data_IF_857821922847
#
_entry.id   IF_857821922847
#
_cell.length_a   1.000
_cell.length_b   1.000
_cell.length_c   1.000
_cell.angle_alpha   90.00
_cell.angle_beta   90.00
_cell.angle_gamma   90.00
#
_symmetry.space_group_name_H-M   'P 1'
#
loop_
_entity.id
_entity.type
_entity.pdbx_description
1 polymer ?
#
# COMPACT_ATOMS: atom_id res chain seq x y z
N UNK A 1 6.63 -0.28 13.70
CA UNK A 1 5.38 -1.19 13.58
C UNK A 1 4.65 -1.23 14.66
N UNK A 2 3.80 -0.48 14.44
CA UNK A 2 2.44 -1.05 15.56
C UNK A 2 2.10 -2.38 16.05
N UNK A 3 1.23 -3.01 16.92
CA UNK A 3 0.68 -4.07 17.45
C UNK A 3 -0.48 -5.00 15.92
N UNK A 4 -0.84 -3.34 15.82
CA UNK A 4 -2.10 -3.58 14.93
C UNK A 4 -1.70 -3.92 13.66
N UNK A 5 -0.93 -2.93 13.24
CA UNK A 5 -0.16 -3.46 11.88
C UNK A 5 0.70 -4.66 11.86
N UNK A 6 1.46 -5.32 12.57
CA UNK A 6 2.03 -6.60 12.86
C UNK A 6 0.81 -7.66 12.65
N UNK A 7 -0.22 -7.34 13.15
CA UNK A 7 -1.53 -8.28 13.53
C UNK A 7 -2.04 -8.26 12.02
N UNK A 8 -2.47 -7.51 11.13
CA UNK A 8 -3.01 -6.77 9.87
C UNK A 8 -1.28 -7.63 8.32
N UNK A 9 -0.75 -7.47 9.15
CA UNK A 9 0.44 -8.32 7.91
C UNK A 9 0.49 -9.39 8.35
N UNK A 10 0.19 -10.23 9.49
CA UNK A 10 -0.13 -11.51 9.26
C UNK A 10 -0.91 -12.12 8.98
N UNK A 11 -2.60 -11.17 9.34
CA UNK A 11 -3.98 -11.59 8.88
C UNK A 11 -3.59 -12.14 7.02
N UNK A 12 -2.40 -11.10 6.33
CA UNK A 12 -1.91 -11.60 5.13
C UNK A 12 -1.90 -12.18 4.73
N UNK A 13 -0.33 -12.65 5.47
CA UNK A 13 0.59 -13.98 5.83
C UNK A 13 -0.22 -15.14 5.70
N UNK A 14 -1.30 -15.31 6.94
CA UNK A 14 -1.78 -16.37 7.35
C UNK A 14 -2.64 -17.01 6.14
N UNK A 15 -3.39 -16.10 5.66
CA UNK A 15 -4.56 -16.42 4.27
C UNK A 15 -3.49 -16.52 2.59
N UNK A 16 -2.30 -16.30 2.76
CA UNK A 16 -1.68 -16.96 1.47
C UNK A 16 -1.53 -18.37 2.04
N UNK A 17 -0.73 -18.56 3.12
CA UNK A 17 -0.29 -20.01 3.62
C UNK A 17 -1.46 -20.84 4.02
N UNK A 18 -2.39 -20.23 3.57
CA UNK A 18 -3.93 -20.92 4.03
C UNK A 18 -5.06 -21.24 2.89
N UNK A 19 -4.39 -20.71 2.05
CA UNK A 19 -4.97 -20.58 -0.01
C UNK A 19 -6.01 -19.76 0.79
N UNK A 20 -6.72 -18.88 0.91
CA UNK A 20 -8.00 -18.25 1.15
C UNK A 20 -7.90 -16.98 0.71
N UNK A 21 -8.21 -17.43 -0.66
CA UNK A 21 -8.50 -16.13 -1.09
C UNK A 21 -9.68 -14.87 -0.55
N UNK A 22 -10.51 -15.30 0.13
CA UNK A 22 -11.81 -14.53 0.59
C UNK A 22 -10.92 -13.21 1.95
N UNK A 23 -10.58 -14.78 2.84
CA UNK A 23 -9.18 -13.80 3.97
C UNK A 23 -8.05 -12.83 3.37
N UNK A 24 -7.48 -13.15 2.36
CA UNK A 24 -6.45 -11.99 1.67
C UNK A 24 -7.54 -10.92 1.24
N UNK A 25 -8.31 -10.74 0.76
CA UNK A 25 -9.03 -9.36 0.55
C UNK A 25 -9.31 -8.81 1.66
N UNK A 26 -10.00 -9.64 2.56
CA UNK A 26 -10.54 -8.91 3.72
C UNK A 26 -9.23 -8.51 4.63
N UNK A 27 -7.93 -9.28 4.47
CA UNK A 27 -6.75 -8.66 5.24
C UNK A 27 -6.27 -7.26 4.16
N UNK A 28 -6.34 -7.52 3.26
CA UNK A 28 -6.02 -6.18 2.25
C UNK A 28 -6.58 -5.16 2.45
N UNK A 29 -7.87 -5.19 2.72
CA UNK A 29 -8.43 -4.15 2.71
C UNK A 29 -8.23 -3.79 4.42
N UNK A 30 -8.59 -4.29 5.41
CA UNK A 30 -7.74 -3.88 6.58
C UNK A 30 -6.33 -3.31 6.60
N UNK A 31 -5.49 -3.84 5.95
CA UNK A 31 -4.35 -2.96 6.20
C UNK A 31 -4.21 -1.73 5.04
N UNK A 32 -5.24 -1.37 3.77
CA UNK A 32 -4.77 -0.29 3.59
C UNK A 32 -5.95 1.02 4.25
N UNK A 33 -6.04 0.31 5.37
CA UNK A 33 -6.57 1.45 6.73
C UNK A 33 -5.76 1.57 7.17
N UNK A 34 -4.41 1.46 7.51
CA UNK A 34 -3.31 1.71 8.60
C UNK A 34 -2.81 2.52 8.41
N UNK A 35 -1.96 3.57 9.22
CA UNK A 35 -1.27 5.09 8.77
C UNK A 35 0.20 3.91 8.69
N UNK A 36 0.79 3.68 7.67
CA UNK A 36 1.87 3.04 7.55
C UNK A 36 2.46 2.80 6.15
N UNK A 37 3.52 2.54 5.93
CA UNK A 37 4.19 1.87 4.39
C UNK A 37 3.62 0.35 3.91
N UNK A 38 2.90 -0.16 5.14
CA UNK A 38 2.78 -1.72 4.98
C UNK A 38 1.98 -2.17 3.93
N UNK A 39 0.94 -1.54 3.92
CA UNK A 39 -0.05 -1.80 2.49
C UNK A 39 1.30 -1.82 1.36
N UNK A 40 1.91 -0.81 0.89
CA UNK A 40 2.45 -0.62 -0.10
C UNK A 40 3.47 -1.78 -0.23
N UNK A 41 4.51 -1.68 1.03
CA UNK A 41 5.17 -2.77 0.74
C UNK A 41 4.74 -4.62 0.97
N UNK A 42 3.33 -4.78 1.58
CA UNK A 42 3.05 -6.14 1.33
C UNK A 42 2.48 -6.05 -0.14
N UNK A 43 1.57 -5.10 -0.41
CA UNK A 43 0.72 -6.15 -1.98
C UNK A 43 2.38 -5.57 -2.78
N UNK A 44 3.50 -4.98 -2.43
CA UNK A 44 4.59 -5.31 -3.57
C UNK A 44 5.07 -6.54 -3.63
N UNK A 45 5.47 -7.03 -2.62
CA UNK A 45 6.03 -8.40 -1.61
C UNK A 45 5.50 -9.20 -2.55
N UNK A 46 3.83 -9.09 -2.56
CA UNK A 46 2.73 -10.49 -2.82
C UNK A 46 2.74 -10.26 -4.85
N UNK A 47 3.28 -8.78 -5.41
CA UNK A 47 3.14 -9.29 -6.71
C UNK A 47 4.62 -9.72 -7.10
N UNK A 48 5.63 -9.86 -5.95
CA UNK A 48 7.00 -10.07 -6.81
C UNK A 48 6.90 -11.26 -7.36
N UNK A 49 7.74 -11.45 -8.41
CA UNK A 49 7.62 -12.72 -8.92
C UNK A 49 9.36 -13.48 -8.88
N UNK A 50 10.32 -12.24 -9.06
CA UNK A 50 11.55 -11.76 -8.74
C UNK A 50 11.99 -12.44 -7.80
N UNK A 51 11.90 -13.25 -6.95
CA UNK A 51 11.93 -13.03 -5.66
C UNK A 51 13.05 -14.37 -5.71
N UNK A 52 14.38 -14.04 -5.36
CA UNK A 52 15.44 -14.81 -5.02
C UNK A 52 15.46 -15.68 -4.32
N UNK A 53 15.53 -17.32 -4.39
CA UNK A 53 15.54 -18.32 -3.87
C UNK A 53 16.63 -18.51 -2.26
N UNK A 54 17.57 -17.50 -2.68
CA UNK A 54 18.83 -17.63 -2.05
C UNK A 54 19.30 -16.22 -1.01
N UNK A 55 19.47 -15.40 -0.30
CA UNK A 55 19.18 -14.91 0.84
C UNK A 55 20.67 -14.94 1.14
N UNK A 56 21.26 -13.97 0.98
CA UNK A 56 23.22 -13.38 1.71
C UNK A 56 22.65 -12.05 3.03
N UNK A 57 23.41 -13.29 4.30
CA UNK A 57 22.81 -12.02 5.05
C UNK A 57 24.03 -10.91 5.09
N UNK A 58 24.49 -10.58 3.98
CA UNK A 58 25.51 -9.51 4.47
C UNK A 58 25.07 -8.32 3.20
N UNK A 59 23.87 -9.03 2.66
CA UNK A 59 22.96 -7.93 1.59
C UNK A 59 21.98 -7.30 2.15
N UNK A 60 21.78 -5.90 2.08
CA UNK A 60 20.30 -4.78 2.70
C UNK A 60 19.47 -5.25 1.93
N UNK A 61 18.89 -6.83 2.27
CA UNK A 61 17.08 -7.30 1.24
C UNK A 61 16.62 -7.28 2.55
N UNK A 62 15.22 -7.03 2.46
CA UNK A 62 14.18 -7.45 3.34
C UNK A 62 14.05 -9.27 2.75
N UNK A 63 13.32 -9.65 4.28
CA UNK A 63 12.83 -11.24 4.26
C UNK A 63 11.65 -10.71 3.83
N UNK A 64 10.97 -11.07 2.40
CA UNK A 64 9.74 -10.96 2.67
C UNK A 64 8.89 -12.38 2.72
N UNK A 65 8.00 -11.95 3.39
CA UNK A 65 7.11 -13.05 3.70
C UNK A 65 6.16 -14.30 3.02
N UNK A 66 6.41 -13.79 1.72
CA UNK A 66 5.86 -14.58 0.97
C UNK A 66 6.86 -15.04 -0.35
N UNK A 67 6.23 -16.26 -0.87
CA UNK A 67 7.37 -16.74 -2.09
C UNK A 67 6.39 -17.24 -3.05
N UNK A 68 6.95 -16.48 -4.76
CA UNK A 68 6.63 -17.20 -5.96
C UNK A 68 7.13 -18.29 -6.11
N UNK A 69 6.32 -19.54 -6.60
CA UNK A 69 6.67 -20.50 -7.50
C UNK A 69 5.83 -21.31 -7.94
N UNK A 70 6.07 -21.51 -9.23
CA UNK A 70 5.40 -22.53 -10.46
C UNK A 70 3.48 -21.29 -10.37
N UNK A 71 3.88 -20.16 -10.80
CA UNK A 71 2.61 -19.63 -10.88
C UNK A 71 1.47 -19.33 -9.73
N UNK A 72 2.50 -19.78 -8.50
CA UNK A 72 1.37 -19.55 -7.14
C UNK A 72 2.09 -18.68 -6.37
N UNK A 73 1.57 -17.99 -5.26
CA UNK A 73 2.20 -17.35 -4.02
C UNK A 73 2.29 -18.15 -2.78
N UNK A 74 3.22 -18.47 -2.23
CA UNK A 74 3.36 -19.29 -1.17
C UNK A 74 3.95 -18.35 0.36
N UNK A 75 3.17 -18.72 1.39
CA UNK A 75 4.07 -18.38 2.41
C UNK A 75 5.81 -19.05 2.84
N UNK A 76 6.61 -17.50 2.67
CA UNK A 76 7.99 -18.18 3.45
C UNK A 76 8.41 -18.81 4.19
N UNK A 77 9.16 -19.26 4.49
CA UNK A 77 9.80 -20.13 5.17
C UNK A 77 11.61 -19.85 5.11
N UNK A 78 12.22 -19.58 6.11
CA UNK A 78 13.33 -18.70 5.27
C UNK A 78 14.15 -20.05 6.16
N UNK A 79 15.31 -21.11 5.87
CA UNK A 79 16.10 -21.72 6.21
C UNK A 79 17.83 -21.55 6.64
N UNK A 80 18.28 -21.78 7.54
CA UNK A 80 19.68 -21.73 7.06
C UNK A 80 19.87 -22.86 5.77
N UNK A 81 20.87 -21.77 4.99
CA UNK A 81 21.71 -22.68 3.80
C UNK A 81 23.23 -22.49 4.18
N UNK A 82 24.17 -22.67 2.77
CA UNK A 82 25.17 -22.72 2.69
C UNK A 82 25.94 -21.24 2.97
N UNK A 83 26.83 -21.33 4.30
CA UNK A 83 27.79 -19.70 4.07
C UNK A 83 27.26 -18.64 4.37
N UNK A 84 26.64 -18.26 5.07
CA UNK A 84 25.91 -17.35 5.56
C UNK A 84 24.68 -16.80 4.98
N UNK A 85 23.37 -17.62 4.30
CA UNK A 85 22.54 -17.18 3.18
C UNK A 85 22.11 -17.96 4.03
N UNK A 86 20.73 -17.44 3.98
CA UNK A 86 19.10 -18.65 4.06
C UNK A 86 18.67 -18.74 2.49
N UNK A 87 18.05 -19.74 2.37
CA UNK A 87 17.11 -20.53 2.05
C UNK A 87 15.73 -19.93 1.89
N UNK A 88 14.70 -19.71 0.74
CA UNK A 88 13.69 -19.12 0.57
C UNK A 88 12.48 -20.37 0.59
N UNK A 89 11.98 -21.27 1.32
CA UNK A 89 11.04 -22.12 0.79
C UNK A 89 9.58 -21.76 1.11
N UNK A 90 8.87 -22.74 0.20
CA UNK A 90 7.39 -22.51 -0.02
C UNK A 90 6.69 -22.82 1.47
N UNK A 91 5.74 -22.76 1.89
CA UNK A 91 5.20 -22.91 2.68
C UNK A 91 3.47 -22.44 2.79
N UNK A 92 2.73 -23.88 3.16
CA UNK A 92 0.93 -24.35 3.09
C UNK A 92 0.38 -24.06 1.95
N UNK A 93 -0.77 -24.14 1.94
CA UNK A 93 -1.68 -24.51 0.31
C UNK A 93 -1.15 -23.33 -0.66
N UNK A 94 -0.86 -22.03 -0.16
CA UNK A 94 -0.24 -21.20 -1.20
C UNK A 94 -1.91 -20.32 -2.17
N UNK A 95 -2.00 -19.46 -3.16
CA UNK A 95 -2.38 -19.02 -3.93
C UNK A 95 -2.10 -18.96 -5.38
N UNK A 96 -2.95 -19.20 -6.18
CA UNK A 96 -2.30 -18.73 -7.39
C UNK A 96 -2.26 -17.41 -7.62
N UNK A 97 -1.35 -17.08 -8.51
CA UNK A 97 -0.48 -15.67 -8.44
C UNK A 97 -1.64 -14.74 -9.48
N UNK A 98 -2.74 -15.00 -10.35
CA UNK A 98 -3.61 -14.16 -11.06
C UNK A 98 -4.19 -13.99 -9.67
N UNK A 99 -4.88 -14.67 -9.03
CA UNK A 99 -6.23 -14.69 -7.78
C UNK A 99 -5.38 -13.10 -7.10
N UNK A 100 -4.17 -13.50 -6.70
CA UNK A 100 -3.38 -12.81 -5.91
C UNK A 100 -2.97 -11.29 -6.09
N UNK A 101 -2.88 -11.68 -7.65
CA UNK A 101 -2.81 -10.21 -8.12
C UNK A 101 -3.89 -9.63 -8.60
N UNK A 102 -5.25 -9.77 -9.12
CA UNK A 102 -6.13 -9.19 -8.93
C UNK A 102 -6.72 -8.65 -7.77
N UNK A 103 -6.75 -9.93 -6.78
CA UNK A 103 -7.18 -9.34 -5.34
C UNK A 103 -6.20 -7.81 -4.82
N UNK A 104 -4.65 -7.77 -5.72
CA UNK A 104 -4.17 -6.58 -4.81
C UNK A 104 -4.26 -5.63 -5.64
N UNK A 105 -4.45 -5.82 -7.20
CA UNK A 105 -5.15 -4.13 -7.50
C UNK A 105 -5.98 -3.73 -7.72
N UNK A 106 -7.29 -4.78 -7.04
CA UNK A 106 -8.16 -4.35 -6.51
C UNK A 106 -8.48 -3.40 -5.06
N UNK A 107 -7.74 -3.67 -4.44
CA UNK A 107 -7.31 -3.25 -3.13
C UNK A 107 -6.35 -2.24 -2.95
N UNK A 108 -5.90 -1.88 -4.10
CA UNK A 108 -4.69 -0.61 -4.59
C UNK A 108 -5.64 0.12 -4.96
N UNK A 109 -5.98 -0.13 -6.37
CA UNK A 109 -7.23 0.89 -6.80
C UNK A 109 -8.37 1.21 -6.19
N UNK A 110 -9.06 0.80 -5.21
CA UNK A 110 -10.22 1.19 -3.93
C UNK A 110 -8.99 1.86 -2.75
N UNK A 111 -7.96 1.72 -2.53
CA UNK A 111 -7.54 2.57 -1.54
C UNK A 111 -7.10 4.02 -2.42
N UNK A 112 -6.52 3.73 -3.53
CA UNK A 112 -6.24 5.07 -4.89
C UNK A 112 -7.87 5.78 -4.86
N UNK A 113 -8.49 5.54 -4.92
CA UNK A 113 -10.08 5.72 -5.05
C UNK A 113 -10.31 6.75 -3.44
N UNK A 114 -9.89 6.14 -2.71
CA UNK A 114 -10.28 6.94 -1.28
C UNK A 114 -9.59 7.97 -1.11
N UNK A 115 -7.98 7.73 -1.44
CA UNK A 115 -6.76 8.87 -1.54
C UNK A 115 -7.58 10.50 -2.55
N UNK A 116 -7.97 9.68 -3.77
CA UNK A 116 -8.57 10.64 -4.78
C UNK A 116 -9.52 11.28 -4.24
N UNK A 117 -10.57 10.27 -3.48
CA UNK A 117 -11.89 11.33 -2.72
C UNK A 117 -11.40 12.51 -1.46
N UNK A 118 -10.24 11.73 -0.65
CA UNK A 118 -9.81 12.80 0.29
C UNK A 118 -9.65 14.21 -0.39
N UNK A 119 -9.18 14.12 -1.54
CA UNK A 119 -7.73 15.29 -1.97
C UNK A 119 -8.60 16.16 -2.53
N UNK A 120 -10.34 15.45 -3.07
CA UNK A 120 -11.19 16.30 -4.11
C UNK A 120 -11.88 17.12 -3.09
N UNK A 121 -12.07 16.36 -1.84
CA UNK A 121 -13.35 16.95 -0.42
C UNK A 121 -11.92 18.12 0.11
N UNK A 122 -10.78 18.29 0.07
CA UNK A 122 -10.03 19.37 0.78
C UNK A 122 -9.84 20.71 -0.12
N UNK A 123 -10.73 20.36 -1.67
CA UNK A 123 -11.41 21.75 -2.26
C UNK A 123 -12.61 22.62 -2.12
N UNK A 124 -13.06 21.68 -1.52
CA UNK A 124 -14.50 22.02 -1.24
C UNK A 124 -14.56 22.96 0.34
N UNK A 125 -13.83 22.24 1.03
CA UNK A 125 -13.55 22.84 2.32
C UNK A 125 -13.27 24.07 2.33
N UNK A 126 -12.15 24.05 1.39
CA UNK A 126 -11.65 25.79 1.16
C UNK A 126 -12.01 27.01 0.85
N UNK A 127 -12.64 25.63 -0.60
CA UNK A 127 -13.57 26.77 -1.41
C UNK A 127 -15.01 27.58 0.16
N UNK A 128 -15.07 27.04 0.98
CA UNK A 128 -16.06 26.84 1.91
C UNK A 128 -15.57 28.36 3.10
N UNK A 129 -14.34 27.70 2.94
CA UNK A 129 -13.46 28.81 4.07
C UNK A 129 -12.93 30.04 3.54
N UNK A 130 -12.83 29.94 2.22
CA UNK A 130 -12.40 31.44 1.53
C UNK A 130 -14.03 32.29 1.57
N UNK A 131 -14.62 31.70 1.32
CA UNK A 131 -16.29 32.36 0.96
C UNK A 131 -16.51 33.26 2.88
N UNK A 132 -16.23 32.31 3.36
CA UNK A 132 -16.49 32.47 5.10
C UNK A 132 -16.03 33.87 5.37
N UNK A 133 -14.52 33.81 4.98
CA UNK A 133 -13.52 34.81 5.47
C UNK A 133 -13.70 36.27 4.65
N UNK A 134 -13.84 36.17 3.47
CA UNK A 134 -14.49 36.31 2.53
C UNK A 134 -15.44 38.06 2.83
N UNK A 135 -16.21 37.36 4.20
CA UNK A 135 -17.56 38.24 4.63
C UNK A 135 -16.86 38.75 5.79
N UNK A 136 -15.97 38.25 6.67
CA UNK A 136 -15.40 38.61 7.88
C UNK A 136 -14.47 39.91 7.40
N UNK A 137 -13.22 39.66 6.83
CA UNK A 137 -12.52 40.71 6.94
C UNK A 137 -11.27 41.05 5.63
N UNK A 138 -11.16 41.90 5.02
CA UNK A 138 -10.41 42.15 4.00
C UNK A 138 -9.05 41.57 3.97
N UNK A 139 -8.60 41.77 4.98
CA UNK A 139 -7.38 41.37 4.99
C UNK A 139 -6.95 39.93 5.33
N UNK A 140 -7.82 39.49 5.82
CA UNK A 140 -7.95 37.87 6.19
C UNK A 140 -8.49 37.07 5.06
N UNK A 141 -9.13 37.81 3.92
CA UNK A 141 -9.48 37.38 2.87
C UNK A 141 -8.61 37.34 1.91
N UNK A 142 -7.62 38.27 2.12
CA UNK A 142 -6.09 38.33 1.02
C UNK A 142 -5.36 37.00 1.56
N UNK A 143 -4.87 37.19 3.28
CA UNK A 143 -4.29 35.77 3.24
C UNK A 143 -5.17 34.53 2.86
N UNK A 144 -6.16 34.53 3.20
CA UNK A 144 -7.18 32.95 3.10
C UNK A 144 -7.18 32.45 1.36
N UNK A 145 -6.94 34.06 0.44
CA UNK A 145 -6.83 34.06 -0.71
C UNK A 145 -5.39 33.17 -1.58
N UNK A 146 -4.10 33.48 -0.89
CA UNK A 146 -2.74 33.05 -1.30
C UNK A 146 -2.99 31.35 -0.58
N UNK A 147 -3.52 31.33 0.92
CA UNK A 147 -3.40 29.79 1.45
C UNK A 147 -4.11 29.50 -0.28
N UNK A 148 -5.31 29.28 -0.72
CA UNK A 148 -6.01 28.77 -1.47
C UNK A 148 -5.41 28.38 -3.08
N UNK A 149 -4.42 29.72 -3.54
CA UNK A 149 -3.71 29.40 -4.57
C UNK A 149 -2.88 28.30 -4.33
N UNK A 150 -1.86 28.61 -3.36
CA UNK A 150 -0.91 27.04 -2.90
C UNK A 150 -1.38 25.90 -2.64
N UNK A 151 -2.66 25.67 -2.09
CA UNK A 151 -3.42 24.49 -1.71
C UNK A 151 -3.44 24.03 -3.24
N UNK A 152 -4.18 25.15 -4.27
CA UNK A 152 -4.98 24.57 -5.23
C UNK A 152 -3.65 23.80 -6.41
N UNK A 153 -2.40 24.27 -6.29
CA UNK A 153 -1.16 23.89 -6.57
C UNK A 153 -0.95 22.66 -6.11
N UNK A 154 -0.84 22.68 -4.36
CA UNK A 154 -0.90 21.22 -3.79
C UNK A 154 -1.57 20.48 -3.99
N UNK A 155 -2.87 20.08 -4.41
CA UNK A 155 -3.68 19.61 -5.16
C UNK A 155 -3.85 19.24 -6.37
N UNK A 156 -3.21 19.76 -7.43
CA UNK A 156 -3.25 19.34 -8.65
C UNK A 156 -1.58 18.40 -8.45
N UNK A 157 -0.70 18.65 -7.71
CA UNK A 157 0.09 17.86 -7.30
C UNK A 157 0.05 16.37 -7.01
N UNK A 158 -1.23 16.23 -5.91
CA UNK A 158 -1.75 15.17 -5.21
C UNK A 158 -2.46 14.53 -6.05
N UNK A 159 -3.50 15.44 -7.20
CA UNK A 159 -4.16 14.51 -8.40
C UNK A 159 -2.98 14.02 -9.56
N UNK A 160 -1.96 14.72 -10.32
CA UNK A 160 -0.73 14.06 -10.31
C UNK A 160 0.34 12.69 -10.07
N UNK A 161 -0.02 13.09 -8.65
CA UNK A 161 0.56 11.83 -8.31
C UNK A 161 -0.53 10.44 -7.63
N UNK A 162 -1.47 10.97 -8.31
CA UNK A 162 -2.72 9.78 -8.46
C UNK A 162 -3.10 9.18 -9.94
N UNK A 163 -2.22 9.53 -10.48
CA UNK A 163 -2.82 9.17 -12.53
C UNK A 163 -1.88 8.11 -12.37
N UNK A 164 -2.39 7.29 -12.81
CA UNK A 164 -1.33 6.23 -13.05
C UNK A 164 -0.35 5.70 -14.32
N UNK A 165 -0.47 6.82 -15.31
CA UNK A 165 0.83 7.25 -16.08
C UNK A 165 2.17 6.91 -15.07
N UNK A 166 2.04 7.96 -14.29
CA UNK A 166 3.68 7.32 -13.62
C UNK A 166 4.13 6.90 -12.89
N UNK A 167 3.19 4.91 -13.02
CA UNK A 167 3.07 4.33 -11.99
C UNK A 167 4.21 3.41 -12.78
N UNK A 168 5.56 3.39 -12.86
CA UNK A 168 6.33 2.94 -13.76
C UNK A 168 7.03 1.88 -12.74
#
# INVERSE_FOLDING_TARGET
MSDAEKQAVQCVVDAVVGGDLGRLKSGLARLSELPGYEFSTVTGQLMNTDQREKFSMFVIGYESPFYYRDGHVFGAVYTPSEFMCKKASPSGEGLPFEQVRDAVLKARGEHDEKVLQKALGLKAALEEMEDLLKRHSFADSKLTSLAHVELHKGQALLLAALNPVNAH
#
